data_IF_756295028018
#
_entry.id   IF_756295028018
#
_cell.length_a   1.000
_cell.length_b   1.000
_cell.length_c   1.000
_cell.angle_alpha   90.00
_cell.angle_beta   90.00
_cell.angle_gamma   90.00
#
_symmetry.space_group_name_H-M   'P 1'
#
loop_
_entity.id
_entity.type
_entity.pdbx_description
1 polymer ?
#
# COMPACT_ATOMS: atom_id res chain seq x y z
N UNK A 1 8.14 27.37 -0.80
CA UNK A 1 7.66 26.44 -1.39
C UNK A 1 8.98 25.04 -0.74
N UNK A 2 8.55 24.32 0.05
CA UNK A 2 9.22 23.02 0.52
C UNK A 2 10.07 22.44 -1.02
N UNK A 3 11.09 22.52 -1.90
CA UNK A 3 11.61 22.15 -2.69
C UNK A 3 11.46 20.74 -3.50
N UNK A 4 11.50 19.88 -2.65
CA UNK A 4 12.02 18.47 -2.76
C UNK A 4 10.91 17.28 -2.40
N UNK A 5 9.49 17.84 -2.00
CA UNK A 5 8.46 16.54 -2.45
C UNK A 5 7.71 16.46 -3.77
N UNK A 6 8.02 15.87 -4.49
CA UNK A 6 7.58 15.13 -6.09
C UNK A 6 6.82 14.38 -5.64
N UNK A 7 5.10 14.25 -5.40
CA UNK A 7 4.80 13.30 -5.68
C UNK A 7 4.59 12.93 -7.07
N UNK A 8 5.02 12.10 -7.83
CA UNK A 8 4.06 11.77 -9.24
C UNK A 8 2.97 11.16 -9.23
N UNK A 9 2.00 11.90 -9.53
CA UNK A 9 0.45 11.46 -9.53
C UNK A 9 0.30 11.15 -10.82
N UNK A 10 -0.25 9.75 -11.08
CA UNK A 10 -1.13 9.31 -12.12
C UNK A 10 -2.11 8.49 -11.94
N UNK A 11 -2.93 8.20 -12.93
CA UNK A 11 -3.89 7.31 -12.46
C UNK A 11 -3.72 5.72 -12.44
N UNK A 12 -2.83 5.37 -13.22
CA UNK A 12 -2.63 4.02 -12.46
C UNK A 12 -1.78 3.95 -11.81
N UNK A 13 -0.93 4.57 -10.86
CA UNK A 13 -0.17 4.76 -9.81
C UNK A 13 -0.92 4.63 -8.59
N UNK A 14 -2.16 5.17 -9.18
CA UNK A 14 -3.41 5.87 -7.83
C UNK A 14 -3.80 4.60 -7.68
N UNK A 15 -5.02 3.77 -8.49
CA UNK A 15 -5.07 2.87 -8.77
C UNK A 15 -4.67 1.64 -8.16
N UNK A 16 -3.36 1.66 -8.61
CA UNK A 16 -2.45 0.24 -7.95
C UNK A 16 -2.13 0.57 -6.29
N UNK A 17 -1.93 1.71 -6.03
CA UNK A 17 -1.71 1.91 -4.43
C UNK A 17 -2.95 1.71 -3.86
N UNK A 18 -4.35 2.29 -3.85
CA UNK A 18 -5.51 1.63 -3.31
C UNK A 18 -5.65 0.25 -3.21
N UNK A 19 -5.48 -0.28 -5.07
CA UNK A 19 -5.89 -1.85 -4.79
C UNK A 19 -5.03 -2.72 -3.52
N UNK A 20 -3.22 -1.95 -3.38
CA UNK A 20 -2.47 -2.45 -2.17
C UNK A 20 -2.81 -2.45 -1.07
N UNK A 21 -3.68 -1.19 -0.82
CA UNK A 21 -4.05 -0.51 0.49
C UNK A 21 -5.91 -1.61 0.77
N UNK A 22 -6.17 -2.30 -0.22
CA UNK A 22 -7.49 -2.97 0.02
C UNK A 22 -8.73 -1.88 -0.50
N UNK A 23 -8.65 -0.83 -1.34
CA UNK A 23 -9.41 -0.46 -1.80
C UNK A 23 -9.92 -0.45 -3.13
N UNK A 24 -10.60 -1.60 -3.15
CA UNK A 24 -10.78 -1.74 -4.76
C UNK A 24 -11.97 -1.02 -5.51
N UNK A 25 -12.84 -0.52 -4.41
CA UNK A 25 -14.27 0.07 -5.22
C UNK A 25 -13.24 1.66 -5.68
N UNK A 26 -12.47 2.27 -4.92
CA UNK A 26 -11.52 3.84 -5.13
C UNK A 26 -10.53 3.23 -6.16
N UNK A 27 -9.79 2.09 -6.04
CA UNK A 27 -8.65 1.70 -7.31
C UNK A 27 -9.69 1.66 -8.77
N UNK A 28 -10.49 1.44 -8.34
CA UNK A 28 -11.70 0.92 -10.37
C UNK A 28 -11.93 3.01 -10.71
N UNK A 29 -12.49 3.64 -9.42
CA UNK A 29 -12.86 4.83 -9.52
C UNK A 29 -11.79 6.03 -10.09
N UNK A 30 -10.64 5.50 -9.47
CA UNK A 30 -9.19 5.95 -9.69
C UNK A 30 -9.04 6.17 -11.20
N UNK A 31 -9.05 5.29 -11.96
CA UNK A 31 -8.83 4.95 -13.18
C UNK A 31 -9.70 5.65 -14.20
N UNK A 32 -10.63 5.96 -13.74
CA UNK A 32 -11.96 6.70 -14.46
C UNK A 32 -11.75 8.75 -13.95
N UNK A 33 -10.91 9.09 -13.03
CA UNK A 33 -11.15 10.42 -13.02
C UNK A 33 -10.42 11.34 -13.99
N UNK A 34 -11.30 12.18 -14.32
CA UNK A 34 -10.89 13.29 -15.15
C UNK A 34 -9.84 13.79 -15.18
N UNK A 35 -9.27 14.89 -15.71
CA UNK A 35 -7.65 15.65 -15.22
C UNK A 35 -7.77 16.46 -14.27
N UNK A 36 -8.84 17.18 -14.20
CA UNK A 36 -9.27 17.94 -13.34
C UNK A 36 -9.46 17.57 -11.63
N UNK A 37 -10.27 16.08 -12.18
CA UNK A 37 -10.57 15.52 -10.63
C UNK A 37 -8.78 14.79 -10.03
N UNK A 38 -8.27 14.44 -11.36
CA UNK A 38 -6.41 13.72 -10.51
C UNK A 38 -6.22 15.08 -10.28
N UNK A 39 -5.99 16.46 -10.17
CA UNK A 39 -5.34 17.63 -10.07
C UNK A 39 -6.03 17.69 -8.60
N UNK A 40 -7.64 17.78 -8.16
CA UNK A 40 -7.94 17.84 -7.14
C UNK A 40 -7.57 17.12 -6.31
N UNK A 41 -7.42 15.63 -6.41
CA UNK A 41 -6.86 14.63 -5.29
C UNK A 41 -5.17 14.82 -5.00
N UNK A 42 -4.37 15.43 -6.22
CA UNK A 42 -3.19 15.57 -6.01
C UNK A 42 -3.06 16.89 -4.86
N UNK A 43 -4.04 17.92 -4.84
CA UNK A 43 -3.63 19.04 -3.99
C UNK A 43 -4.16 18.75 -2.78
N UNK A 44 -5.02 17.58 -2.61
CA UNK A 44 -5.41 16.85 -1.12
C UNK A 44 -4.02 16.11 -0.75
N UNK A 45 -3.35 15.50 -1.91
CA UNK A 45 -2.19 14.61 -1.26
C UNK A 45 -0.83 15.97 -0.59
N UNK A 46 -1.31 16.66 -1.31
CA UNK A 46 0.04 17.92 -1.01
C UNK A 46 -0.30 18.15 0.56
N UNK A 47 -2.14 18.83 1.02
CA UNK A 47 -2.25 19.06 2.29
C UNK A 47 -1.76 17.54 3.04
N UNK A 48 -2.42 16.90 2.58
CA UNK A 48 -2.08 15.81 3.64
C UNK A 48 -0.84 15.50 4.28
N UNK A 49 0.30 15.80 3.46
CA UNK A 49 1.55 15.61 3.17
C UNK A 49 2.24 16.73 4.27
N UNK A 50 1.32 18.12 4.04
CA UNK A 50 2.03 19.17 5.03
C UNK A 50 1.45 18.96 6.35
N UNK A 51 0.36 18.65 6.51
CA UNK A 51 -0.76 18.69 7.50
C UNK A 51 -0.57 17.57 8.34
N UNK A 52 -0.86 15.92 7.98
CA UNK A 52 -0.91 14.63 8.92
C UNK A 52 0.35 14.90 9.79
N UNK A 53 0.27 15.05 11.23
CA UNK A 53 1.45 14.42 11.69
C UNK A 53 2.18 13.39 11.65
N UNK A 54 3.43 13.47 11.74
CA UNK A 54 4.30 12.39 11.36
C UNK A 54 3.56 11.47 12.79
N UNK A 55 3.44 9.53 11.70
CA UNK A 55 3.25 8.79 13.50
C UNK A 55 4.26 8.98 14.39
N UNK A 56 3.26 8.98 15.89
CA UNK A 56 4.28 9.03 16.77
C UNK A 56 5.09 7.29 17.01
N UNK A 57 4.43 6.33 16.38
CA UNK A 57 5.42 4.89 16.52
C UNK A 57 4.21 4.24 14.83
N UNK A 58 5.05 3.65 14.18
CA UNK A 58 4.65 3.00 13.27
C UNK A 58 5.57 3.71 11.89
N UNK A 59 5.19 2.50 10.69
CA UNK A 59 6.02 3.71 9.69
C UNK A 59 5.85 4.52 9.33
N UNK A 60 6.62 5.67 9.12
CA UNK A 60 6.16 6.96 7.79
C UNK A 60 5.16 6.72 7.16
N UNK A 61 4.25 7.97 6.99
CA UNK A 61 3.23 7.84 5.73
C UNK A 61 4.09 7.93 4.56
N UNK A 62 4.25 6.78 3.80
CA UNK A 62 4.78 6.67 2.87
C UNK A 62 3.93 7.67 1.81
N UNK A 63 4.13 7.83 0.41
CA UNK A 63 3.50 8.80 -0.55
C UNK A 63 2.39 7.82 -0.87
N UNK A 64 2.79 6.92 -0.74
CA UNK A 64 1.24 5.88 -1.46
C UNK A 64 0.23 5.91 -0.40
N UNK A 65 0.55 6.19 0.75
CA UNK A 65 -0.72 6.40 2.14
C UNK A 65 -1.08 7.41 2.08
N UNK A 66 -0.38 8.76 1.76
CA UNK A 66 -1.17 9.95 1.54
C UNK A 66 -1.55 10.17 0.21
N UNK A 67 -1.43 9.71 -0.93
CA UNK A 67 -2.28 9.51 -2.16
C UNK A 67 -3.76 8.92 -2.15
N UNK A 68 -3.19 7.94 -1.15
CA UNK A 68 -4.91 6.49 -0.79
C UNK A 68 -6.10 7.73 -0.06
N UNK A 69 -5.34 8.45 1.05
CA UNK A 69 -5.75 9.21 2.29
C UNK A 69 -6.50 10.60 0.71
N UNK A 70 -5.76 11.31 0.45
CA UNK A 70 -6.47 12.01 -0.51
C UNK A 70 -7.38 11.56 -1.31
N UNK A 71 -7.50 10.34 -2.24
CA UNK A 71 -8.51 9.79 -2.91
C UNK A 71 -9.69 9.42 -1.71
N UNK A 72 -9.26 9.18 -0.55
CA UNK A 72 -10.61 8.67 0.35
C UNK A 72 -11.38 10.38 0.50
N UNK A 73 -10.26 11.04 0.94
CA UNK A 73 -11.38 12.42 1.19
C UNK A 73 -11.90 12.98 -0.34
N UNK A 74 -11.02 13.24 -0.83
CA UNK A 74 -11.90 13.29 -2.42
C UNK A 74 -13.30 12.24 -3.14
N UNK A 75 -13.40 11.37 -2.79
CA UNK A 75 -14.35 10.12 -3.28
C UNK A 75 -15.62 10.47 -2.14
N UNK A 76 -15.15 10.12 -0.90
CA UNK A 76 -16.14 9.81 0.21
C UNK A 76 -15.98 11.48 1.21
N UNK A 77 -15.73 12.63 0.88
CA UNK A 77 -16.06 13.83 1.61
C UNK A 77 -15.56 13.48 3.21
N UNK A 78 -15.00 13.12 2.96
CA UNK A 78 -14.93 12.23 4.83
C UNK A 78 -13.21 11.56 4.85
N UNK A 79 -12.18 12.44 5.88
CA UNK A 79 -10.99 11.89 6.59
C UNK A 79 -10.98 10.45 6.65
N UNK A 80 -10.62 9.28 6.15
CA UNK A 80 -10.77 8.29 7.37
C UNK A 80 -9.04 7.38 6.75
N UNK A 81 -9.07 6.48 7.50
CA UNK A 81 -7.38 5.92 7.01
C UNK A 81 -7.74 4.79 5.75
N UNK A 82 -7.20 3.89 4.93
CA UNK A 82 -7.04 3.35 4.09
C UNK A 82 -7.49 1.97 5.15
N UNK A 83 -8.15 0.83 4.67
CA UNK A 83 -8.99 -0.35 5.13
C UNK A 83 -7.77 -0.92 5.21
N UNK A 84 -6.64 -0.95 4.93
CA UNK A 84 -5.42 -2.27 5.66
C UNK A 84 -4.43 -0.84 5.69
N UNK A 85 -3.73 -1.58 7.17
CA UNK A 85 -2.50 -0.59 7.65
C UNK A 85 -1.21 -1.38 6.52
N UNK A 86 -1.15 -2.85 6.04
CA UNK A 86 0.05 -3.48 5.17
C UNK A 86 -0.60 -3.34 3.53
N UNK A 87 0.48 -3.07 2.71
CA UNK A 87 0.18 -3.78 1.51
C UNK A 87 -0.54 -4.36 1.18
N UNK A 88 -1.07 -5.48 0.17
CA UNK A 88 -1.32 -6.39 -0.32
C UNK A 88 -0.27 -6.67 -0.91
N UNK A 89 0.45 -8.44 -0.95
CA UNK A 89 1.67 -8.49 -1.89
C UNK A 89 0.40 -9.28 -2.81
N UNK A 90 1.84 -8.79 -4.26
CA UNK A 90 0.84 -9.26 -5.34
C UNK A 90 0.92 -10.61 -5.90
N UNK A 91 0.18 -11.99 -6.16
CA UNK A 91 0.65 -13.37 -6.09
C UNK A 91 2.02 -13.62 -6.54
N UNK A 92 2.31 -12.53 -7.96
CA UNK A 92 3.81 -13.21 -8.42
C UNK A 92 5.02 -12.56 -7.58
N UNK A 93 4.59 -11.85 -6.51
CA UNK A 93 5.21 -12.05 -5.70
C UNK A 93 5.58 -12.78 -3.90
N UNK A 94 4.31 -13.32 -3.98
CA UNK A 94 4.21 -14.56 -2.71
C UNK A 94 5.06 -15.64 -2.49
N UNK A 95 5.53 -15.53 -3.87
CA UNK A 95 6.39 -16.75 -4.06
C UNK A 95 7.75 -16.74 -3.54
N UNK A 96 8.42 -15.43 -3.61
CA UNK A 96 9.36 -15.02 -2.64
C UNK A 96 9.23 -14.51 -1.82
N UNK A 97 8.28 -14.73 -0.84
CA UNK A 97 8.32 -14.07 1.15
C UNK A 97 7.49 -15.54 1.12
N UNK A 98 6.50 -16.29 1.16
CA UNK A 98 6.58 -17.18 1.52
C UNK A 98 7.72 -18.00 1.66
N UNK A 99 8.77 -18.05 2.54
CA UNK A 99 10.12 -18.84 2.69
C UNK A 99 9.47 -20.15 2.76
N UNK A 100 9.74 -21.28 2.02
CA UNK A 100 9.95 -22.33 2.44
C UNK A 100 9.54 -23.13 3.62
N UNK A 101 8.28 -23.33 3.95
CA UNK A 101 8.07 -24.57 4.99
C UNK A 101 7.84 -25.94 3.88
N UNK A 102 9.54 -25.86 4.12
CA UNK A 102 9.20 -27.72 3.63
C UNK A 102 8.70 -28.82 4.53
N UNK A 103 7.47 -29.20 3.59
CA UNK A 103 7.33 -30.75 4.16
C UNK A 103 8.23 -31.68 4.32
N UNK A 104 8.50 -33.12 5.07
CA UNK A 104 9.05 -34.02 4.90
C UNK A 104 10.66 -33.81 5.35
N UNK A 105 10.52 -33.65 6.59
CA UNK A 105 11.99 -35.04 7.01
C UNK A 105 10.97 -36.35 7.07
N UNK A 106 11.18 -36.99 6.00
CA UNK A 106 10.60 -38.60 6.68
C UNK A 106 12.08 -38.82 7.82
N UNK A 107 11.24 -39.96 8.33
CA UNK A 107 11.50 -41.26 9.47
C UNK A 107 12.63 -41.84 8.36
N UNK A 108 13.18 -42.19 9.45
CA UNK A 108 14.86 -43.51 8.98
C UNK A 108 15.72 -43.25 9.21
N UNK A 109 16.61 -43.79 10.05
CA UNK A 109 17.55 -44.62 9.90
C UNK A 109 17.84 -45.20 11.16
N UNK A 110 17.31 -46.03 11.73
CA UNK A 110 18.00 -47.24 12.69
C UNK A 110 19.61 -47.51 12.02
N UNK A 111 19.61 -47.85 13.66
CA UNK A 111 21.05 -49.28 13.82
C UNK A 111 22.40 -48.60 13.96
N UNK A 112 22.89 -49.22 15.22
CA UNK A 112 24.12 -49.52 15.19
C UNK A 112 25.47 -48.35 15.91
N UNK A 113 26.57 -48.54 16.42
CA UNK A 113 27.05 -50.04 17.49
C UNK A 113 27.19 -49.29 18.96
N UNK A 114 26.67 -50.26 19.71
CA UNK A 114 27.03 -51.06 20.85
C UNK A 114 28.88 -50.63 21.96
N UNK A 115 28.23 -50.34 23.23
CA UNK A 115 29.49 -50.50 24.00
C UNK A 115 30.15 -49.93 24.06
#
# INVERSE_FOLDING_TARGET
MPENFQITFRRDLLAETLWEYGEDDLAEAALRLSEDELRQVQILAVWHHENDPEPETGPQLLAGRIMARAMIEFAERTARDTKRVRRRTRPEHAGHLAGERSPDTPAEHGLNRHL
#
